data_IF_770184527371
#
_entry.id   IF_770184527371
#
_cell.length_a   1.000
_cell.length_b   1.000
_cell.length_c   1.000
_cell.angle_alpha   90.00
_cell.angle_beta   90.00
_cell.angle_gamma   90.00
#
_symmetry.space_group_name_H-M   'P 1'
#
loop_
_entity.id
_entity.type
_entity.pdbx_description
1 polymer ?
#
# COMPACT_ATOMS: atom_id res chain seq x y z
N UNK A 1 -5.87 10.13 0.15
CA UNK A 1 -4.51 9.42 0.10
C UNK A 1 -3.78 10.69 0.46
N UNK A 2 -2.87 10.85 0.89
CA UNK A 2 -1.65 12.16 0.52
C UNK A 2 -0.08 11.24 0.41
N UNK A 3 0.55 12.10 -0.44
CA UNK A 3 2.14 11.29 -0.22
C UNK A 3 2.43 12.75 -0.99
N UNK A 4 4.43 12.03 -0.39
CA UNK A 4 5.35 13.08 -0.76
C UNK A 4 5.97 12.41 -2.60
N UNK A 5 6.50 13.48 -2.75
CA UNK A 5 7.28 13.68 -3.77
C UNK A 5 7.73 12.73 -4.13
N UNK A 6 8.21 11.58 -3.23
CA UNK A 6 9.58 10.61 -3.95
C UNK A 6 7.84 9.06 -4.21
N UNK A 7 6.93 9.19 -3.47
CA UNK A 7 6.00 8.58 -3.43
C UNK A 7 4.96 8.71 -4.69
N UNK A 8 5.11 9.88 -4.94
CA UNK A 8 4.33 9.79 -6.61
C UNK A 8 5.28 9.77 -7.84
N UNK A 9 6.41 9.97 -7.64
CA UNK A 9 7.70 9.75 -8.39
C UNK A 9 7.53 7.82 -8.89
N UNK A 10 7.46 7.36 -7.39
CA UNK A 10 7.04 5.90 -7.73
C UNK A 10 5.80 5.36 -8.27
N UNK A 11 5.00 6.09 -7.90
CA UNK A 11 3.18 5.54 -8.22
C UNK A 11 3.16 5.97 -9.28
N UNK A 12 3.32 6.98 -10.17
CA UNK A 12 3.26 7.28 -11.91
C UNK A 12 4.35 6.24 -12.59
N UNK A 13 5.73 5.49 -12.06
CA UNK A 13 6.29 4.45 -12.77
C UNK A 13 5.59 3.63 -12.66
N UNK A 14 4.99 3.43 -11.67
CA UNK A 14 4.69 2.03 -11.12
C UNK A 14 3.07 1.91 -12.28
N UNK A 15 2.37 2.77 -12.51
CA UNK A 15 1.39 2.73 -13.09
C UNK A 15 1.46 3.22 -14.62
N UNK A 16 3.16 3.12 -14.73
CA UNK A 16 3.10 3.48 -16.15
C UNK A 16 3.98 2.15 -16.99
N UNK A 17 3.92 1.13 -15.77
CA UNK A 17 4.51 -0.36 -16.02
C UNK A 17 5.64 -0.45 -16.26
N UNK A 18 6.31 1.29 -15.61
CA UNK A 18 7.77 1.17 -15.70
C UNK A 18 8.79 1.02 -14.50
N UNK A 19 9.75 0.96 -14.86
CA UNK A 19 10.76 0.89 -13.08
C UNK A 19 10.76 1.95 -12.59
N UNK A 20 10.50 2.03 -11.44
CA UNK A 20 10.25 3.46 -10.55
C UNK A 20 11.89 3.48 -10.27
N UNK A 21 12.00 5.17 -10.41
CA UNK A 21 13.81 5.63 -10.02
C UNK A 21 13.62 6.26 -8.97
N UNK A 22 13.27 5.78 -7.73
CA UNK A 22 14.03 6.83 -6.60
C UNK A 22 14.98 6.34 -5.84
N UNK A 23 15.96 7.44 -5.47
CA UNK A 23 17.13 7.29 -4.83
C UNK A 23 16.76 7.48 -3.25
N UNK A 24 15.54 7.54 -2.70
CA UNK A 24 15.09 7.59 -1.47
C UNK A 24 14.15 7.27 -0.58
N UNK A 25 13.78 6.75 0.06
CA UNK A 25 12.31 6.30 1.21
C UNK A 25 11.17 7.24 0.36
N UNK A 26 10.21 6.89 0.04
CA UNK A 26 8.90 7.63 -0.26
C UNK A 26 7.84 7.19 1.18
N UNK A 27 7.05 8.04 1.28
CA UNK A 27 6.01 7.93 2.51
C UNK A 27 5.00 8.59 1.57
N UNK A 28 3.94 7.94 2.24
CA UNK A 28 1.96 8.14 1.61
C UNK A 28 1.64 7.16 3.21
N UNK A 29 0.46 8.47 3.42
CA UNK A 29 -0.71 7.48 4.24
C UNK A 29 -2.43 7.77 3.41
N UNK A 30 -3.12 7.16 4.15
CA UNK A 30 -4.87 6.73 3.40
C UNK A 30 -5.45 6.92 5.05
N UNK A 31 -5.66 7.94 5.70
CA UNK A 31 -6.67 8.08 6.94
C UNK A 31 -8.13 7.50 7.11
N UNK A 32 -8.51 7.68 6.24
CA UNK A 32 -9.63 7.05 5.79
C UNK A 32 -9.63 5.54 5.68
N UNK A 33 -8.40 5.13 5.29
CA UNK A 33 -8.35 3.45 5.28
C UNK A 33 -9.12 3.21 3.19
N UNK A 34 -9.01 2.55 2.84
CA UNK A 34 -8.82 1.77 1.12
C UNK A 34 -9.98 0.63 1.41
N UNK A 35 -9.93 0.05 0.14
CA UNK A 35 -11.00 -0.63 -0.10
C UNK A 35 -9.98 -1.48 -1.06
N UNK A 36 -10.17 -2.81 -1.29
CA UNK A 36 -9.09 -3.49 -2.56
C UNK A 36 -9.58 -5.04 -2.69
N UNK A 37 -9.39 -5.32 -3.73
CA UNK A 37 -8.94 -6.79 -3.95
C UNK A 37 -7.86 -7.09 -3.54
N UNK A 38 -7.91 -9.00 -3.22
CA UNK A 38 -6.69 -9.34 -2.83
C UNK A 38 -5.68 -9.59 -3.87
N UNK A 39 -4.41 -9.89 -3.38
CA UNK A 39 -3.25 -9.81 -3.90
C UNK A 39 -3.02 -10.79 -5.30
N UNK A 40 -2.66 -10.04 -6.68
CA UNK A 40 -2.12 -10.79 -7.49
C UNK A 40 -3.77 -10.54 -8.44
N UNK A 41 -4.82 -9.94 -8.22
CA UNK A 41 -5.95 -10.22 -8.57
C UNK A 41 -6.16 -8.77 -9.27
N UNK A 42 -7.03 -8.98 -10.09
CA UNK A 42 -6.98 -8.23 -11.53
C UNK A 42 -7.55 -6.56 -10.87
N UNK A 43 -7.60 -5.78 -11.06
CA UNK A 43 -7.86 -4.55 -10.45
C UNK A 43 -9.64 -4.42 -10.77
N UNK A 44 -10.18 -4.33 -9.71
CA UNK A 44 -11.46 -4.56 -9.54
C UNK A 44 -12.04 -2.75 -8.81
N UNK A 45 -13.42 -2.52 -8.77
CA UNK A 45 -14.06 -1.45 -8.39
C UNK A 45 -15.06 -2.31 -7.50
N UNK A 46 -15.30 -3.16 -7.87
CA UNK A 46 -17.10 -4.03 -6.86
C UNK A 46 -16.30 -5.73 -6.54
N UNK A 47 -16.82 -5.75 -5.65
CA UNK A 47 -16.35 -7.11 -4.71
C UNK A 47 -17.21 -8.23 -5.73
N UNK A 48 -17.79 -7.73 -6.30
CA UNK A 48 -18.72 -8.72 -7.35
C UNK A 48 -17.64 -9.28 -8.45
N UNK A 49 -16.53 -8.51 -8.59
CA UNK A 49 -15.73 -9.06 -9.67
C UNK A 49 -14.51 -9.81 -9.18
N UNK A 50 -14.13 -10.04 -8.26
CA UNK A 50 -12.96 -10.58 -7.47
C UNK A 50 -13.58 -11.60 -6.30
N UNK A 51 -12.94 -12.74 -6.45
CA UNK A 51 -12.61 -13.64 -5.27
C UNK A 51 -12.62 -13.40 -3.49
N UNK A 52 -11.67 -11.89 -3.60
CA UNK A 52 -11.57 -11.68 -2.21
C UNK A 52 -11.60 -10.69 -2.38
N UNK A 53 -11.43 -9.26 -1.03
CA UNK A 53 -12.04 -8.40 -0.91
C UNK A 53 -12.06 -7.76 0.28
N UNK A 54 -11.16 -6.96 0.46
CA UNK A 54 -10.55 -6.08 2.44
C UNK A 54 -10.73 -5.09 1.94
N UNK A 55 -11.17 -4.56 3.22
CA UNK A 55 -11.15 -3.30 4.25
C UNK A 55 -9.93 -2.90 4.86
N UNK A 56 -8.74 -2.55 4.52
CA UNK A 56 -7.87 -1.51 4.91
C UNK A 56 -8.54 -0.45 5.95
N UNK A 57 -7.86 -0.51 7.06
CA UNK A 57 -8.27 0.79 7.61
C UNK A 57 -7.03 1.52 7.60
N UNK A 58 -7.33 2.51 8.26
CA UNK A 58 -6.24 3.99 8.46
C UNK A 58 -5.23 3.11 8.10
N UNK A 59 -3.72 3.53 7.47
CA UNK A 59 -2.17 2.70 7.29
C UNK A 59 -1.52 4.54 6.85
N UNK A 60 -0.22 3.87 6.78
CA UNK A 60 0.98 4.50 6.56
C UNK A 60 1.56 3.25 5.41
N UNK A 61 1.61 3.84 4.05
CA UNK A 61 2.30 3.33 2.78
C UNK A 61 4.21 3.81 2.64
N UNK A 62 5.48 2.93 2.72
CA UNK A 62 6.41 3.14 2.51
C UNK A 62 6.96 2.37 1.39
N UNK A 63 7.65 3.10 0.53
CA UNK A 63 8.00 2.33 -0.57
C UNK A 63 9.88 2.99 -0.18
N UNK A 64 10.27 1.65 -0.89
CA UNK A 64 12.20 1.55 -0.77
C UNK A 64 12.98 2.10 -1.69
N UNK A 65 13.68 2.51 -2.31
CA UNK A 65 14.63 2.39 -3.50
C UNK A 65 15.05 1.11 -3.47
N UNK A 66 15.01 0.47 -4.89
CA UNK A 66 15.30 -0.77 -6.01
C UNK A 66 16.70 -1.01 -4.83
N UNK A 67 17.57 -0.58 -4.93
CA UNK A 67 18.39 -0.98 -4.27
C UNK A 67 18.44 -1.60 -2.59
N UNK A 68 17.48 -1.22 -2.16
CA UNK A 68 16.83 -1.96 -0.32
C UNK A 68 15.75 -2.37 -0.50
N UNK A 69 15.60 -2.80 -1.66
CA UNK A 69 13.77 -3.78 -1.57
C UNK A 69 14.21 -4.78 -0.62
N UNK A 70 15.46 -5.33 -0.75
CA UNK A 70 15.36 -6.79 0.02
C UNK A 70 15.25 -6.77 1.60
N UNK A 71 15.17 -5.44 2.11
CA UNK A 71 14.64 -4.96 3.31
C UNK A 71 13.42 -5.64 4.08
N UNK A 72 12.58 -6.06 2.80
CA UNK A 72 11.00 -6.16 3.23
C UNK A 72 11.68 -7.97 2.93
N UNK A 73 12.25 -8.56 2.81
CA UNK A 73 11.98 -9.57 2.49
C UNK A 73 11.49 -10.38 3.81
N UNK A 74 10.38 -11.58 3.83
CA UNK A 74 10.09 -11.66 4.83
C UNK A 74 9.24 -11.29 5.81
N UNK A 75 8.44 -9.70 5.35
CA UNK A 75 7.44 -9.60 5.65
C UNK A 75 6.26 -10.37 4.53
N UNK A 76 5.32 -10.27 5.68
CA UNK A 76 3.92 -11.53 5.03
C UNK A 76 2.63 -10.30 3.81
N UNK A 77 2.28 -10.68 3.26
CA UNK A 77 1.54 -10.51 2.26
C UNK A 77 -0.32 -10.58 2.50
N UNK A 78 0.03 -11.16 3.66
CA UNK A 78 -2.01 -11.24 4.58
C UNK A 78 -2.37 -10.27 4.22
N UNK A 79 -3.51 -9.45 3.66
CA UNK A 79 -4.03 -8.76 3.91
C UNK A 79 -5.41 -8.77 5.25
N UNK A 80 -5.66 -10.23 5.37
CA UNK A 80 -6.41 -10.31 6.55
C UNK A 80 -6.64 -10.14 7.70
N UNK A 81 -5.41 -10.04 8.47
CA UNK A 81 -4.31 -10.30 9.70
C UNK A 81 -4.48 -8.66 10.39
N UNK A 82 -4.84 -7.89 9.86
CA UNK A 82 -4.49 -6.36 9.93
C UNK A 82 -2.58 -6.00 10.23
N UNK A 83 -2.49 -7.01 10.06
CA UNK A 83 -0.78 -6.84 10.26
C UNK A 83 0.43 -5.90 9.38
N UNK A 84 1.07 -5.13 9.77
CA UNK A 84 2.17 -4.86 8.21
C UNK A 84 2.12 -5.71 7.34
N UNK A 85 1.82 -5.55 6.27
CA UNK A 85 2.46 -6.34 4.69
C UNK A 85 2.49 -5.64 3.33
N UNK A 86 3.59 -6.79 2.52
CA UNK A 86 4.24 -6.01 1.26
C UNK A 86 3.29 -6.45 0.26
N UNK A 87 2.74 -5.81 -0.42
CA UNK A 87 2.16 -5.92 -1.76
C UNK A 87 2.32 -5.05 -2.71
N UNK A 88 2.38 -5.83 -3.96
CA UNK A 88 2.99 -5.55 -5.17
C UNK A 88 1.89 -4.95 -6.19
N UNK A 89 1.72 -3.29 -6.52
CA UNK A 89 0.50 -2.58 -7.19
C UNK A 89 0.22 -2.89 -8.92
N UNK A 90 1.10 -3.54 -9.26
CA UNK A 90 1.49 -3.66 -10.44
C UNK A 90 2.15 -5.73 -10.57
N UNK A 91 2.00 -6.02 -11.59
CA UNK A 91 2.48 -7.32 -11.82
C UNK A 91 3.39 -7.20 -13.00
N UNK A 92 3.66 -6.23 -13.34
CA UNK A 92 4.97 -5.76 -14.04
C UNK A 92 6.50 -6.36 -13.56
N UNK A 93 6.95 -7.18 -14.34
CA UNK A 93 8.11 -7.26 -13.75
C UNK A 93 9.51 -6.60 -13.12
N UNK A 94 8.98 -5.17 -13.21
CA UNK A 94 9.82 -3.75 -13.02
C UNK A 94 9.16 -3.34 -11.14
N UNK A 95 8.05 -4.46 -10.88
CA UNK A 95 7.03 -3.47 -9.79
C UNK A 95 8.18 -3.72 -8.82
N UNK A 96 8.04 -2.83 -7.75
CA UNK A 96 8.95 -2.56 -6.45
C UNK A 96 7.63 -3.19 -5.49
N UNK A 97 7.91 -3.61 -4.47
CA UNK A 97 7.06 -3.56 -3.09
C UNK A 97 6.79 -2.43 -2.26
N UNK A 98 5.52 -2.09 -2.01
CA UNK A 98 4.69 -1.69 -1.42
C UNK A 98 4.61 -1.69 0.31
N UNK A 99 5.15 -1.31 1.39
CA UNK A 99 5.14 -1.72 2.41
C UNK A 99 4.01 -0.96 3.17
N UNK A 100 2.67 -1.63 3.37
CA UNK A 100 1.57 -1.23 4.39
C UNK A 100 1.96 -1.77 5.32
N UNK A 101 1.53 0.06 6.34
CA UNK A 101 1.34 -0.45 7.79
C UNK A 101 -0.17 0.21 8.70
N UNK A 102 -0.81 -0.69 8.49
CA UNK A 102 -2.21 -0.26 9.43
C UNK A 102 -1.71 -0.22 10.82
N UNK A 103 -2.75 1.35 11.23
CA UNK A 103 -2.42 1.51 12.83
C UNK A 103 -3.76 1.48 13.09
N UNK A 104 -4.91 1.50 12.30
CA UNK A 104 -6.12 0.82 12.93
C UNK A 104 -6.71 0.12 12.17
N UNK A 105 -7.79 -0.77 12.45
CA UNK A 105 -8.84 -1.83 11.44
C UNK A 105 -9.67 -0.96 10.48
N UNK A 106 -10.09 -1.98 9.51
CA UNK A 106 -11.61 -1.16 8.51
C UNK A 106 -12.19 -0.92 9.37
N UNK A 107 -12.81 0.63 8.69
CA UNK A 107 -14.22 0.92 9.21
C UNK A 107 -13.98 1.65 10.96
N UNK A 108 -12.77 1.49 11.45
CA UNK A 108 -11.90 2.21 12.93
C UNK A 108 -11.40 3.75 12.65
N UNK A 109 -12.08 4.94 12.26
CA UNK A 109 -11.82 6.65 12.71
C UNK A 109 -10.77 6.43 13.61
N UNK A 110 -9.58 7.29 13.50
CA UNK A 110 -8.95 7.84 14.43
C UNK A 110 -9.94 9.16 15.30
N UNK A 111 -9.78 8.66 16.46
CA UNK A 111 -10.82 9.46 17.26
C UNK A 111 -9.64 10.88 17.69
N UNK A 112 -10.33 11.66 17.30
CA UNK A 112 -9.97 12.85 18.04
C UNK A 112 -10.04 12.84 19.60
N UNK A 113 -8.69 13.01 20.39
CA UNK A 113 -9.63 13.64 22.01
C UNK A 113 -10.06 14.38 22.15
N UNK A 114 -11.17 15.35 22.62
CA UNK A 114 -11.74 16.13 22.71
C UNK A 114 -10.28 17.24 23.30
N UNK A 115 -9.81 18.43 23.14
CA UNK A 115 -9.45 19.10 23.95
C UNK A 115 -9.86 19.35 25.24
N UNK A 116 -9.38 19.33 26.14
CA UNK A 116 -10.02 19.79 27.85
C UNK A 116 -9.82 20.68 27.92
#
# INVERSE_FOLDING_TARGET
MCVDETMMKWFMATLAGKKPDIDRVGLSYMLMGDVRQGQGATPAKDPSQVKEWFYIGPHIMVVLPDSAKDALRGINQDLSNNQPYATLLSSADVATPLWVIPFAKGGNRIKEEAAK
#
